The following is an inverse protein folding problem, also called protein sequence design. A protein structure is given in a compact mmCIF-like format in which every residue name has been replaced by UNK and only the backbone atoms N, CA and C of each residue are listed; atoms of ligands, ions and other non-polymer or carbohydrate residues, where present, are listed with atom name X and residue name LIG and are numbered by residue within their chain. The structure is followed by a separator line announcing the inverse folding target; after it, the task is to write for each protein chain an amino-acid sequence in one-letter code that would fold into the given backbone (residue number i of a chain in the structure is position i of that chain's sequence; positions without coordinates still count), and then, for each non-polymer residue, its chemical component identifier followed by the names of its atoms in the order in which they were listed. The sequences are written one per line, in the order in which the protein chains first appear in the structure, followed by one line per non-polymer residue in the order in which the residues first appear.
data_IF_056701391674
#
_entry.id   IF_056701391674
#
_cell.length_a   1.000
_cell.length_b   1.000
_cell.length_c   1.000
_cell.angle_alpha   90.00
_cell.angle_beta   90.00
_cell.angle_gamma   90.00
#
_symmetry.space_group_name_H-M   'P 1'
#
loop_
_entity.id
_entity.type
_entity.pdbx_description
1 polymer ?
#
# COMPACT_ATOMS: atom_id res chain seq x y z
N UNK A 1 1.79 16.98 4.97
CA UNK A 1 0.02 17.49 5.37
C UNK A 1 -0.76 17.69 4.26
N UNK A 2 -2.40 16.85 4.03
CA UNK A 2 -2.92 17.70 3.03
C UNK A 2 -4.09 18.40 3.41
N UNK A 3 -4.44 19.50 2.52
CA UNK A 3 -5.23 20.49 2.82
C UNK A 3 -6.35 20.52 1.73
N UNK A 4 -7.49 20.26 2.26
CA UNK A 4 -8.54 20.81 0.53
C UNK A 4 -9.47 20.47 0.86
N UNK A 5 -11.07 20.40 0.00
CA UNK A 5 -12.11 19.90 0.34
C UNK A 5 -12.16 18.52 0.16
N UNK A 6 -12.20 17.37 1.41
CA UNK A 6 -12.26 16.03 1.33
C UNK A 6 -13.48 15.64 1.69
N UNK A 7 -14.34 14.42 1.19
CA UNK A 7 -15.30 14.32 1.72
C UNK A 7 -14.67 12.34 1.82
N UNK A 8 -15.40 11.92 2.95
CA UNK A 8 -14.88 10.46 3.78
C UNK A 8 -16.02 9.64 3.11
N UNK A 9 -15.06 8.33 2.80
CA UNK A 9 -16.21 6.97 2.88
C UNK A 9 -15.65 6.53 4.15
N UNK A 10 -16.46 5.61 4.85
CA UNK A 10 -16.33 4.93 5.94
C UNK A 10 -16.51 3.29 6.03
N UNK A 11 -15.84 2.50 5.80
CA UNK A 11 -16.27 0.84 6.01
C UNK A 11 -17.02 0.42 7.00
N UNK A 12 -17.57 -0.36 7.09
CA UNK A 12 -18.75 -0.73 7.94
C UNK A 12 -18.05 -1.69 8.78
N UNK A 13 -16.67 -1.99 8.95
CA UNK A 13 -16.02 -3.60 9.62
C UNK A 13 -16.05 -3.04 10.88
N UNK A 14 -16.16 -4.16 11.92
CA UNK A 14 -16.26 -3.74 13.25
C UNK A 14 -14.48 -3.75 13.69
N UNK A 15 -14.30 -3.15 14.43
CA UNK A 15 -12.53 -2.97 15.08
C UNK A 15 -12.09 -1.53 14.46
N UNK A 16 -11.19 -1.67 14.32
CA UNK A 16 -10.47 -0.15 13.71
C UNK A 16 -11.36 0.41 12.60
N UNK A 17 -11.48 2.06 12.98
CA UNK A 17 -12.22 2.62 12.09
C UNK A 17 -11.31 2.48 10.35
N UNK A 18 -11.70 2.28 9.77
CA UNK A 18 -11.68 2.59 8.10
C UNK A 18 -11.94 3.49 7.48
N UNK A 19 -10.97 4.10 6.71
CA UNK A 19 -11.82 5.47 6.17
C UNK A 19 -10.65 5.63 4.63
N UNK A 20 -11.69 6.82 3.93
CA UNK A 20 -11.10 7.07 2.28
C UNK A 20 -11.05 8.35 2.57
N UNK A 21 -10.19 9.33 2.28
CA UNK A 21 -10.62 10.65 2.23
C UNK A 21 -10.52 11.50 0.63
N UNK A 22 -11.46 11.24 0.12
CA UNK A 22 -11.06 11.73 -1.44
C UNK A 22 -11.83 13.27 -1.46
N UNK A 23 -11.36 13.96 -2.76
CA UNK A 23 -12.02 15.26 -3.44
C UNK A 23 -13.87 15.04 -3.27
N UNK A 24 -14.69 16.18 -3.24
CA UNK A 24 -15.80 15.79 -3.04
C UNK A 24 -16.39 15.36 -4.60
N UNK A 25 -17.48 14.09 -4.61
CA UNK A 25 -17.78 13.90 -5.94
C UNK A 25 -17.04 12.70 -6.32
N UNK A 26 -15.79 12.12 -5.35
CA UNK A 26 -15.17 11.27 -6.12
C UNK A 26 -15.67 9.49 -5.09
N UNK A 27 -15.97 10.00 -4.31
CA UNK A 27 -16.47 9.09 -3.63
C UNK A 27 -16.60 7.30 -3.96
N UNK A 28 -17.67 7.46 -4.42
CA UNK A 28 -17.97 6.31 -5.42
C UNK A 28 -16.68 5.44 -6.17
N UNK A 29 -16.45 5.74 -6.84
CA UNK A 29 -14.76 5.89 -7.27
C UNK A 29 -13.42 5.15 -6.38
N UNK A 30 -13.74 6.00 -5.10
CA UNK A 30 -12.99 5.31 -4.00
C UNK A 30 -13.22 3.92 -3.17
N UNK A 31 -14.22 3.29 -3.49
CA UNK A 31 -14.90 2.18 -2.84
C UNK A 31 -13.75 0.92 -3.15
N UNK A 32 -13.76 1.16 -4.69
CA UNK A 32 -12.50 -0.57 -4.30
C UNK A 32 -11.62 -0.59 -3.85
N UNK A 33 -10.82 0.93 -3.76
CA UNK A 33 -9.91 0.80 -3.05
C UNK A 33 -10.18 0.77 -1.37
N UNK A 34 -11.37 1.01 -1.02
CA UNK A 34 -11.56 1.19 0.43
C UNK A 34 -11.84 -0.49 0.77
N UNK A 35 -12.83 -1.49 -0.07
CA UNK A 35 -12.65 -2.46 0.14
C UNK A 35 -11.34 -3.54 -0.23
N UNK A 36 -10.40 -3.31 -0.74
CA UNK A 36 -9.12 -3.50 -0.93
C UNK A 36 -8.81 -3.40 0.28
N UNK A 37 -8.20 -2.51 0.96
CA UNK A 37 -7.63 -1.66 2.07
C UNK A 37 -8.81 -2.71 3.75
N UNK A 38 -9.88 -2.89 3.61
CA UNK A 38 -10.45 -4.00 4.90
C UNK A 38 -10.20 -5.30 4.19
N UNK A 39 -10.23 -5.79 3.13
CA UNK A 39 -9.50 -7.29 3.02
C UNK A 39 -7.98 -7.19 3.20
N UNK A 40 -7.09 -6.88 3.01
CA UNK A 40 -5.78 -6.72 3.09
C UNK A 40 -5.75 -6.55 4.76
N UNK A 41 -6.54 -5.70 5.53
CA UNK A 41 -6.06 -5.69 6.68
C UNK A 41 -7.07 -6.94 7.47
N UNK A 42 -7.93 -7.85 7.55
CA UNK A 42 -8.06 -8.74 7.76
C UNK A 42 -7.38 -10.28 7.58
N UNK A 43 -6.47 -9.68 6.21
CA UNK A 43 -5.91 -10.66 5.81
C UNK A 43 -4.41 -10.33 6.76
N UNK A 44 -4.03 -9.40 6.90
CA UNK A 44 -2.13 -9.04 7.59
C UNK A 44 -2.73 -9.43 9.28
N UNK A 45 -4.01 -9.12 10.01
CA UNK A 45 -4.38 -9.44 11.30
C UNK A 45 -4.18 -11.02 11.49
N UNK A 46 -4.31 -11.80 10.44
CA UNK A 46 -5.05 -13.11 10.71
C UNK A 46 -3.21 -13.87 10.47
N UNK A 47 -2.69 -13.42 9.07
CA UNK A 47 -1.43 -14.06 8.50
C UNK A 47 -0.48 -13.37 9.87
N UNK A 48 -0.21 -11.94 9.99
CA UNK A 48 0.68 -11.90 11.26
C UNK A 48 0.39 -12.30 12.68
N UNK A 49 -1.02 -12.82 12.97
CA UNK A 49 -1.44 -13.05 14.20
C UNK A 49 -1.23 -11.79 15.34
N UNK A 50 -1.14 -10.36 14.55
CA UNK A 50 -0.67 -9.24 15.23
C UNK A 50 -1.93 -8.47 14.63
N UNK A 51 -2.89 -7.87 15.47
CA UNK A 51 -3.93 -7.30 15.31
C UNK A 51 -3.09 -5.83 15.09
N UNK A 52 -3.82 -5.22 14.28
CA UNK A 52 -3.35 -3.13 13.99
C UNK A 52 -3.90 -2.77 14.68
N UNK A 53 -3.08 -1.88 14.89
CA UNK A 53 -2.73 -1.32 16.74
C UNK A 53 -2.81 0.00 16.84
N UNK A 54 -3.27 0.41 16.12
CA UNK A 54 -4.24 1.80 16.09
C UNK A 54 -5.62 1.46 16.05
N UNK A 55 -6.80 2.54 16.65
CA UNK A 55 -7.92 2.47 16.37
C UNK A 55 -8.44 3.09 15.21
N UNK A 56 -8.08 3.38 14.27
CA UNK A 56 -8.55 4.04 13.03
C UNK A 56 -6.98 3.86 11.74
N UNK A 57 -7.86 3.40 10.47
CA UNK A 57 -7.01 3.61 9.65
C UNK A 57 -7.53 5.21 8.38
N UNK A 58 -6.53 5.78 7.92
CA UNK A 58 -7.32 6.41 6.84
C UNK A 58 -6.68 6.22 5.83
N UNK A 59 -6.91 6.69 4.91
CA UNK A 59 -6.20 6.96 3.30
C UNK A 59 -7.20 7.91 2.92
N UNK A 60 -5.71 8.92 2.40
CA UNK A 60 -5.94 9.96 2.03
C UNK A 60 -5.73 10.38 0.80
N UNK A 61 -6.78 10.25 -0.70
CA UNK A 61 -6.38 10.68 -2.01
C UNK A 61 -5.67 11.83 -2.58
N UNK A 62 -4.30 12.35 -2.65
CA UNK A 62 -3.75 13.13 -3.18
C UNK A 62 -3.71 13.82 -4.52
N UNK A 63 -4.08 14.56 -4.75
CA UNK A 63 -4.27 14.76 -6.98
C UNK A 63 -3.22 14.53 -6.97
N UNK A 64 -1.79 15.61 -6.28
CA UNK A 64 -0.33 16.06 -7.06
C UNK A 64 0.52 15.26 -5.89
N UNK A 65 0.06 13.87 -5.50
CA UNK A 65 1.78 13.23 -4.49
C UNK A 65 2.41 12.48 -6.08
N UNK A 66 3.60 13.15 -5.61
CA UNK A 66 4.27 12.66 -6.28
C UNK A 66 4.93 11.10 -6.22
N UNK A 67 4.74 10.37 -5.45
CA UNK A 67 5.32 9.13 -5.00
C UNK A 67 3.41 8.30 -5.64
N UNK A 68 3.79 6.80 -5.00
CA UNK A 68 2.50 6.12 -4.80
C UNK A 68 2.03 6.62 -3.80
N UNK A 69 2.67 6.21 -2.86
CA UNK A 69 2.17 6.20 -1.83
C UNK A 69 2.76 6.95 -0.26
N UNK A 70 2.54 7.07 1.09
CA UNK A 70 3.01 7.74 1.97
C UNK A 70 2.45 7.01 3.29
N UNK A 71 3.13 5.90 3.85
CA UNK A 71 3.03 5.31 4.85
C UNK A 71 2.37 6.23 6.43
N UNK A 72 2.50 7.45 6.57
CA UNK A 72 1.79 8.01 7.60
C UNK A 72 1.17 7.00 8.53
N UNK A 73 1.72 6.95 10.24
CA UNK A 73 1.45 5.86 10.84
C UNK A 73 -0.74 6.23 10.95
N UNK A 74 -1.56 5.21 10.74
CA UNK A 74 -2.74 5.42 10.44
C UNK A 74 -3.37 6.57 9.76
N UNK A 75 -2.57 7.05 8.93
CA UNK A 75 -3.09 7.95 8.05
C UNK A 75 -1.99 8.62 6.47
N UNK A 76 -2.61 7.07 6.23
CA UNK A 76 -1.62 6.93 4.68
C UNK A 76 -1.55 7.99 3.55
N UNK A 77 -1.32 8.83 2.71
CA UNK A 77 -1.63 9.37 1.72
C UNK A 77 -0.68 8.49 0.74
N UNK A 78 -1.90 8.46 -0.32
CA UNK A 78 -1.61 7.96 -1.69
C UNK A 78 -1.80 9.07 -3.02
N UNK A 79 -1.75 8.55 -4.10
CA UNK A 79 -1.73 9.14 -5.38
C UNK A 79 -3.22 9.20 -5.84
N UNK A 80 -3.87 9.79 -6.00
CA UNK A 80 -4.96 9.72 -6.16
C UNK A 80 -5.40 9.20 -7.56
N UNK A 81 -5.11 9.27 -8.72
CA UNK A 81 -5.02 8.30 -9.69
C UNK A 81 -4.72 7.21 -9.45
N UNK A 82 -4.32 6.67 -8.28
CA UNK A 82 -3.79 5.12 -7.88
C UNK A 82 -4.73 4.80 -7.26
N UNK A 83 -5.50 5.52 -6.43
CA UNK A 83 -6.74 4.82 -5.35
C UNK A 83 -7.89 5.37 -6.12
N UNK A 84 -8.43 6.06 -7.60
CA UNK A 84 -9.50 5.91 -7.91
C UNK A 84 -9.86 5.06 -8.74
N UNK A 85 -10.87 3.85 -8.73
CA UNK A 85 -11.22 3.24 -10.36
C UNK A 85 -12.39 3.70 -11.00
N UNK A 86 -11.97 4.09 -12.31
CA UNK A 86 -12.63 5.13 -13.32
C UNK A 86 -14.01 3.59 -13.38
N UNK A 87 -14.78 3.93 -14.31
CA UNK A 87 -16.16 3.31 -15.53
C UNK A 87 -15.40 2.33 -16.22
N UNK A 88 -14.23 2.90 -16.66
CA UNK A 88 -13.52 2.60 -17.98
C UNK A 88 -12.22 1.53 -17.60
N UNK A 89 -12.11 1.70 -15.95
CA UNK A 89 -10.58 1.08 -15.63
C UNK A 89 -10.72 -0.39 -15.71
N UNK A 90 -9.52 -0.80 -16.48
CA UNK A 90 -8.78 -1.64 -16.63
C UNK A 90 -8.66 -3.11 -15.16
N UNK A 91 -8.12 -4.48 -15.94
CA UNK A 91 -7.78 -5.31 -14.51
C UNK A 91 -6.40 -4.44 -14.15
N UNK A 92 -5.46 -4.57 -14.76
CA UNK A 92 -4.06 -3.46 -14.47
C UNK A 92 -4.57 -2.25 -13.54
N UNK A 93 -5.59 -1.55 -13.97
CA UNK A 93 -5.58 -0.34 -13.32
C UNK A 93 -5.97 -1.00 -11.53
N UNK A 94 -7.18 -2.24 -11.66
CA UNK A 94 -7.60 -2.79 -10.53
C UNK A 94 -6.47 -3.06 -9.73
N UNK A 95 -5.56 -3.80 -10.28
CA UNK A 95 -4.50 -4.13 -9.59
C UNK A 95 -3.23 -3.95 -9.06
N UNK A 96 -3.07 -2.35 -9.69
CA UNK A 96 -2.33 -1.39 -9.31
C UNK A 96 -2.52 -0.53 -7.77
N UNK A 97 -4.03 -0.48 -7.80
CA UNK A 97 -4.69 0.31 -6.69
C UNK A 97 -4.73 -0.94 -5.84
N UNK A 98 -5.29 -2.08 -5.61
CA UNK A 98 -5.17 -3.38 -4.75
C UNK A 98 -3.25 -3.32 -4.13
N UNK A 99 -2.64 -3.51 -5.09
CA UNK A 99 -0.97 -3.45 -4.43
C UNK A 99 -0.35 -2.31 -3.84
N UNK A 100 -0.94 -0.90 -4.29
CA UNK A 100 -0.66 0.24 -3.42
C UNK A 100 -1.23 0.25 -2.23
N UNK A 101 -2.23 0.07 -2.46
CA UNK A 101 -3.23 -0.04 -1.07
C UNK A 101 -2.82 -1.35 -0.28
N UNK A 102 -2.25 -2.35 -0.59
CA UNK A 102 -1.75 -3.65 0.63
C UNK A 102 -0.26 -2.93 0.95
N UNK A 103 0.81 -2.45 0.01
CA UNK A 103 1.72 -2.08 0.02
C UNK A 103 1.99 -0.84 1.46
N UNK A 104 0.76 0.02 1.40
CA UNK A 104 1.25 1.26 2.66
C UNK A 104 0.68 0.38 3.60
N UNK A 105 -0.56 -0.22 3.56
CA UNK A 105 -1.00 -0.71 4.84
C UNK A 105 -0.23 -1.73 5.28
N UNK A 106 0.83 -2.95 4.98
CA UNK A 106 1.75 -3.39 5.34
C UNK A 106 2.54 -2.67 6.31
N UNK A 107 3.19 -1.49 5.69
CA UNK A 107 4.07 -0.57 6.71
C UNK A 107 3.47 -0.31 7.78
N UNK A 108 1.92 -0.24 8.48
CA UNK A 108 1.50 -0.10 9.84
C UNK A 108 2.21 -1.06 10.35
N UNK A 109 2.50 -2.54 9.58
CA UNK A 109 3.29 -3.01 11.36
C UNK A 109 4.77 -3.15 11.13
N UNK A 110 5.41 -3.04 9.57
CA UNK A 110 6.81 -3.11 9.49
C UNK A 110 7.14 -1.43 8.75
N UNK A 111 7.64 -0.70 9.35
CA UNK A 111 7.86 0.92 9.26
C UNK A 111 7.08 1.64 10.53
N UNK A 112 6.09 1.02 10.78
CA UNK A 112 5.68 1.79 12.18
C UNK A 112 5.33 1.36 13.47
N UNK A 113 4.89 0.10 13.57
CA UNK A 113 4.57 -0.75 14.59
C UNK A 113 5.88 -0.83 15.05
N UNK A 114 7.07 -1.56 14.02
CA UNK A 114 7.94 -2.27 14.29
C UNK A 114 8.90 -1.26 13.10
N UNK A 115 9.66 -0.40 13.71
CA UNK A 115 10.43 0.48 13.27
C UNK A 115 11.79 0.39 12.94
N UNK A 116 12.52 0.06 12.01
CA UNK A 116 14.04 0.35 11.59
C UNK A 116 15.04 0.81 12.93
N UNK A 117 16.16 0.64 12.86
CA UNK A 117 16.91 1.64 13.91
C UNK A 117 17.46 2.47 13.61
N UNK A 118 17.86 2.61 12.23
CA UNK A 118 18.36 3.83 11.16
C UNK A 118 18.19 3.36 10.34
N UNK A 119 18.41 4.80 8.95
CA UNK A 119 18.13 4.47 7.69
C UNK A 119 18.74 3.84 6.84
N UNK A 120 20.14 3.01 7.16
CA UNK A 120 20.44 1.95 6.19
C UNK A 120 19.81 0.85 6.22
N UNK A 121 19.17 0.86 7.26
CA UNK A 121 17.99 -0.66 7.47
C UNK A 121 16.40 -0.43 6.78
N UNK A 122 16.41 1.01 6.27
CA UNK A 122 15.32 1.24 5.18
C UNK A 122 14.63 -0.09 3.99
N UNK A 123 15.61 -1.02 3.42
CA UNK A 123 15.06 -2.19 3.35
C UNK A 123 14.41 -2.98 3.94
N UNK A 124 14.26 -3.01 5.15
CA UNK A 124 13.23 -3.88 6.43
C UNK A 124 12.03 -3.00 6.13
N UNK A 125 11.66 -2.15 6.10
CA UNK A 125 10.57 -1.52 5.68
C UNK A 125 10.09 -1.99 4.40
N UNK A 126 10.66 -1.38 3.03
CA UNK A 126 10.06 -1.36 1.81
C UNK A 126 10.08 -3.28 1.76
N UNK A 127 10.90 -4.30 1.89
CA UNK A 127 10.67 -5.49 1.11
C UNK A 127 9.66 -6.14 2.13
N UNK A 128 9.51 -6.01 3.39
CA UNK A 128 8.76 -6.58 4.30
C UNK A 128 7.55 -6.08 3.17
N UNK A 129 7.33 -4.54 2.91
CA UNK A 129 5.43 -3.92 2.73
C UNK A 129 5.31 -4.51 1.21
N UNK A 130 6.41 -4.39 0.70
CA UNK A 130 6.50 -5.38 -1.18
C UNK A 130 5.82 -6.28 -0.88
N UNK A 131 6.57 -7.05 -0.17
CA UNK A 131 5.97 -8.69 -0.20
C UNK A 131 4.67 -9.46 0.94
N UNK A 132 4.16 -7.91 1.72
CA UNK A 132 3.40 -8.33 2.23
C UNK A 132 2.42 -7.49 1.41
N UNK A 133 2.69 -6.70 0.53
CA UNK A 133 1.53 -6.34 -0.82
C UNK A 133 1.23 -7.08 -1.83
N UNK A 134 2.33 -8.36 -1.95
CA UNK A 134 1.63 -8.88 -2.58
C UNK A 134 0.82 -9.78 -2.58
N UNK A 135 1.19 -10.45 -0.92
CA UNK A 135 0.28 -11.80 0.17
C UNK A 135 -0.86 -11.10 -0.47
N UNK A 136 -1.20 -9.66 -0.03
CA UNK A 136 -1.99 -9.25 0.16
C UNK A 136 -3.48 -8.88 -0.93
N UNK A 137 -2.60 -9.12 -2.27
CA UNK A 137 -3.30 -8.59 -3.50
C UNK A 137 -3.44 -9.98 -4.12
N UNK A 138 -2.91 -10.51 -3.63
CA UNK A 138 -3.41 -12.28 -4.11
C UNK A 138 -4.19 -12.83 -3.11
N UNK A 139 -4.47 -12.79 -1.75
CA UNK A 139 -5.62 -12.85 -0.89
C UNK A 139 -6.48 -12.36 -1.71
N UNK A 140 -6.75 -10.61 -1.89
CA UNK A 140 -8.01 -10.07 -2.28
C UNK A 140 -8.44 -10.72 -3.43
N UNK A 141 -7.36 -11.00 -4.45
CA UNK A 141 -7.93 -11.40 -5.70
C UNK A 141 -8.32 -12.90 -5.88
N UNK A 142 -7.81 -14.10 -4.84
CA UNK A 142 -8.09 -15.08 -5.31
C UNK A 142 -7.16 -15.62 -6.07
N UNK A 143 -6.08 -14.95 -6.25
CA UNK A 143 -4.79 -14.84 -7.79
C UNK A 143 -3.61 -16.12 -6.96
N UNK A 144 -3.41 -17.49 -7.69
CA UNK A 144 -2.67 -18.06 -6.81
C UNK A 144 -1.37 -17.82 -7.82
N UNK A 145 -1.54 -17.25 -8.90
CA UNK A 145 -0.44 -16.70 -9.76
C UNK A 145 0.13 -15.55 -9.79
N UNK A 146 -0.24 -14.87 -8.27
CA UNK A 146 0.32 -13.55 -8.14
C UNK A 146 1.37 -13.34 -7.27
N UNK A 147 1.85 -14.71 -6.82
CA UNK A 147 2.83 -14.67 -6.33
C UNK A 147 4.35 -14.99 -7.36
N UNK A 148 3.74 -15.98 -7.93
CA UNK A 148 5.08 -16.29 -9.24
C UNK A 148 5.03 -15.14 -10.65
N UNK A 149 4.45 -14.02 -10.63
CA UNK A 149 4.01 -12.84 -11.63
C UNK A 149 5.33 -12.15 -10.93
N UNK A 150 4.41 -11.73 -9.61
CA UNK A 150 5.91 -10.95 -8.89
C UNK A 150 7.36 -11.24 -8.53
N UNK A 151 7.20 -12.55 -8.47
CA UNK A 151 8.94 -12.71 -8.32
C UNK A 151 9.44 -13.02 -10.03
N UNK A 152 8.56 -13.03 -11.19
CA UNK A 152 9.03 -12.88 -12.18
C UNK A 152 9.37 -11.34 -12.64
N UNK A 153 8.51 -10.24 -12.63
CA UNK A 153 8.60 -8.69 -12.37
C UNK A 153 9.89 -8.30 -11.53
N UNK A 154 9.71 -9.14 -10.02
CA UNK A 154 11.12 -8.77 -8.97
C UNK A 154 12.32 -8.77 -9.81
N UNK A 155 12.31 -10.23 -10.26
CA UNK A 155 14.11 -10.85 -10.60
C UNK A 155 14.05 -9.70 -12.43
N UNK A 156 13.10 -9.43 -12.67
CA UNK A 156 13.49 -8.55 -14.26
C UNK A 156 13.94 -7.00 -13.60
N UNK A 157 13.38 -6.20 -13.16
CA UNK A 157 13.63 -5.32 -12.25
C UNK A 157 14.94 -5.18 -11.49
N UNK A 158 15.76 -6.09 -10.86
CA UNK A 158 16.66 -6.58 -10.27
C UNK A 158 17.59 -6.91 -11.11
N UNK A 159 17.45 -7.58 -12.16
CA UNK A 159 18.64 -7.79 -13.28
C UNK A 159 19.00 -6.30 -14.16
N UNK A 160 17.71 -5.68 -14.54
CA UNK A 160 17.80 -4.24 -14.88
C UNK A 160 18.47 -2.86 -14.29
N UNK A 161 18.33 -3.10 -12.74
CA UNK A 161 18.62 -2.54 -12.13
C UNK A 161 20.49 -2.88 -11.27
N UNK A 162 20.57 -3.98 -10.99
CA UNK A 162 21.70 -4.38 -10.30
C UNK A 162 23.14 -4.94 -11.15
N UNK A 163 22.72 -4.95 -12.31
CA UNK A 163 23.41 -5.95 -13.63
C UNK A 163 23.93 -3.91 -14.58
N UNK A 164 23.81 -2.82 -13.93
CA UNK A 164 23.84 -1.78 -14.23
C UNK A 164 24.80 -0.63 -13.41
N UNK A 165 25.17 0.37 -14.08
CA UNK A 165 25.57 1.61 -13.49
C UNK A 165 24.67 1.89 -12.41
N UNK A 166 23.57 1.42 -11.56
CA UNK A 166 22.61 1.91 -10.67
C UNK A 166 22.85 0.80 -9.88
N UNK A 167 23.53 0.09 -9.59
CA UNK A 167 23.74 -1.07 -8.72
C UNK A 167 24.44 -0.48 -7.48
N UNK A 168 23.89 -0.49 -6.35
CA UNK A 168 24.20 -0.12 -4.98
C UNK A 168 24.40 -1.15 -4.02
N UNK A 169 25.07 -1.02 -2.38
CA UNK A 169 25.00 -1.70 -1.77
C UNK A 169 23.37 -1.98 -1.09
N UNK A 170 22.88 -2.71 -0.44
CA UNK A 170 21.85 -3.12 0.28
C UNK A 170 21.97 -1.98 2.11
N UNK A 171 22.92 -1.79 1.92
CA UNK A 171 23.29 -0.72 3.33
C UNK A 171 24.53 0.12 2.67
N UNK A 172 23.77 1.67 2.57
CA UNK A 172 24.62 2.55 2.05
C UNK A 172 25.62 3.27 3.17
N UNK A 173 27.09 2.71 3.38
CA UNK A 173 27.62 3.50 4.53
C UNK A 173 28.40 5.10 4.17
N UNK A 174 27.86 5.75 3.09
CA UNK A 174 27.80 6.78 2.54
C UNK A 174 26.47 7.46 2.45
N UNK A 175 26.34 8.54 3.49
CA UNK A 175 25.69 9.55 3.85
C UNK A 175 25.94 10.73 2.89
#
# INVERSE_FOLDING_TARGET
LAVGKFKSLKSGRKGPEISMWVGNGQEKKAKFALDATVSCLNFFEKFLGVKYPWPKYATVGVPTFLWGGMENTSSTHMNQERTLLNDEASEMDKNIIVVLASHELAHQWFGDYVTMHWWDDIWLNEAFASHLGTLGTKNFFKNEEAELEMVVDTWDDYFRQEDGPRSHTIVSTEL
#
